data_IF_764638509412
#
_entry.id   IF_764638509412
#
_cell.length_a   1.000
_cell.length_b   1.000
_cell.length_c   1.000
_cell.angle_alpha   90.00
_cell.angle_beta   90.00
_cell.angle_gamma   90.00
#
_symmetry.space_group_name_H-M   'P 1'
#
loop_
_entity.id
_entity.type
_entity.pdbx_description
1 polymer ?
#
# COMPACT_ATOMS: atom_id res chain seq x y z
N UNK A 1 -8.31 -18.72 8.42
CA UNK A 1 -6.63 -18.78 8.26
C UNK A 1 -6.55 -19.58 9.38
N UNK A 2 -5.90 -20.70 9.65
CA UNK A 2 -5.52 -21.58 10.22
C UNK A 2 -3.99 -22.06 11.14
N UNK A 3 -3.45 -21.99 12.21
CA UNK A 3 -1.81 -22.31 12.42
C UNK A 3 -1.88 -23.73 12.63
N UNK A 4 -1.04 -24.46 11.62
CA UNK A 4 -0.87 -25.93 11.44
C UNK A 4 0.06 -26.02 12.88
N UNK A 5 -0.36 -27.54 13.39
CA UNK A 5 0.45 -28.00 14.60
C UNK A 5 2.10 -27.96 13.95
N UNK A 6 2.24 -27.80 12.76
CA UNK A 6 3.98 -27.59 12.71
C UNK A 6 4.47 -25.96 12.06
N UNK A 7 3.81 -25.19 12.83
CA UNK A 7 3.83 -23.90 12.63
C UNK A 7 3.72 -23.30 11.34
N UNK A 8 2.63 -23.65 10.61
CA UNK A 8 2.54 -23.20 9.18
C UNK A 8 1.21 -22.43 8.89
N UNK A 9 0.82 -21.80 7.88
CA UNK A 9 -0.35 -21.01 7.74
C UNK A 9 -1.36 -21.53 7.00
N UNK A 10 -2.03 -22.13 6.89
CA UNK A 10 -3.42 -22.70 6.22
C UNK A 10 -4.41 -22.29 6.12
N UNK A 11 -4.13 -21.12 4.63
CA UNK A 11 -5.61 -20.25 4.00
C UNK A 11 -5.98 -21.06 3.26
N UNK A 12 -7.40 -20.71 3.47
CA UNK A 12 -8.85 -20.93 2.63
C UNK A 12 -9.18 -20.05 1.69
N UNK A 13 -9.47 -20.74 0.64
CA UNK A 13 -9.74 -19.92 -0.54
C UNK A 13 -11.50 -19.50 -0.27
N UNK A 14 -11.67 -18.79 -0.90
CA UNK A 14 -13.31 -18.31 -0.92
C UNK A 14 -13.67 -19.25 -2.09
N UNK A 15 -12.81 -19.44 -3.35
CA UNK A 15 -13.97 -20.35 -4.59
C UNK A 15 -12.31 -21.50 -4.47
N UNK A 16 -12.75 -22.99 -4.75
CA UNK A 16 -12.09 -23.47 -4.89
C UNK A 16 -11.14 -23.62 -6.21
N UNK A 17 -9.93 -24.09 -6.86
CA UNK A 17 -9.29 -24.23 -8.09
C UNK A 17 -10.00 -25.41 -8.70
N UNK A 18 -9.99 -24.84 -10.41
CA UNK A 18 -10.40 -25.67 -10.48
C UNK A 18 -9.88 -27.89 -10.67
N UNK A 19 -9.36 -27.73 -10.03
CA UNK A 19 -8.59 -28.96 -9.32
C UNK A 19 -9.36 -29.15 -7.98
N UNK A 20 -10.23 -28.50 -7.58
CA UNK A 20 -11.01 -28.70 -6.24
C UNK A 20 -9.65 -28.62 -4.85
N UNK A 21 -8.84 -28.07 -5.27
CA UNK A 21 -7.66 -27.15 -3.67
C UNK A 21 -8.40 -26.33 -3.39
N UNK A 22 -8.72 -26.06 -2.44
CA UNK A 22 -9.39 -25.29 -1.59
C UNK A 22 -8.69 -24.28 -0.47
N UNK A 23 -7.38 -24.98 -0.24
CA UNK A 23 -6.60 -24.27 0.76
C UNK A 23 -4.96 -24.44 0.23
N UNK A 24 -4.33 -23.16 0.94
CA UNK A 24 -2.63 -23.32 0.52
C UNK A 24 -2.17 -23.55 1.59
N UNK A 25 -0.96 -24.03 2.08
CA UNK A 25 -0.02 -23.62 2.98
C UNK A 25 1.01 -23.15 2.94
N UNK A 26 2.05 -21.97 3.74
CA UNK A 26 2.46 -20.96 3.98
C UNK A 26 3.77 -21.12 5.06
N UNK A 27 4.76 -21.14 4.51
CA UNK A 27 5.84 -20.25 6.06
C UNK A 27 5.29 -19.65 6.77
N UNK A 28 5.55 -19.15 7.80
CA UNK A 28 4.90 -18.09 8.73
C UNK A 28 5.48 -16.65 7.74
N UNK A 29 6.77 -16.69 7.43
CA UNK A 29 7.72 -15.54 6.83
C UNK A 29 6.87 -15.17 5.65
N UNK A 30 6.82 -16.36 4.47
CA UNK A 30 6.56 -15.89 3.46
C UNK A 30 4.82 -15.40 3.55
N UNK A 31 4.01 -15.99 3.92
CA UNK A 31 2.75 -15.59 4.34
C UNK A 31 2.97 -14.13 4.64
N UNK A 32 3.68 -13.12 5.77
CA UNK A 32 3.59 -11.55 6.15
C UNK A 32 4.57 -11.05 4.81
N UNK A 33 5.71 -11.88 4.16
CA UNK A 33 5.97 -11.18 3.00
C UNK A 33 4.92 -11.00 1.72
N UNK A 34 3.80 -12.01 1.35
CA UNK A 34 2.83 -11.36 0.34
C UNK A 34 2.19 -10.58 1.17
N UNK A 35 1.58 -10.71 2.24
CA UNK A 35 0.87 -9.32 2.68
C UNK A 35 1.46 -8.03 2.55
N UNK A 36 2.46 -7.94 2.64
CA UNK A 36 3.43 -6.69 2.60
C UNK A 36 3.06 -6.46 1.82
N UNK A 37 3.27 -7.12 0.99
CA UNK A 37 3.74 -7.05 -0.94
C UNK A 37 2.10 -5.93 -1.28
N UNK A 38 1.33 -6.21 -0.84
CA UNK A 38 -0.07 -5.69 -1.49
C UNK A 38 -0.07 -4.45 -0.86
N UNK A 39 0.33 -3.86 0.37
CA UNK A 39 0.40 -2.61 0.21
C UNK A 39 1.32 -1.80 -0.15
N UNK A 40 0.45 -0.81 -1.10
CA UNK A 40 1.08 -0.31 -2.08
C UNK A 40 2.07 0.78 -1.36
N UNK A 41 3.30 0.92 -2.04
CA UNK A 41 3.96 2.02 -1.66
C UNK A 41 3.22 3.23 -0.91
N UNK A 42 3.60 3.77 0.14
CA UNK A 42 3.15 4.98 0.84
C UNK A 42 3.17 6.32 -0.94
N UNK A 43 2.67 6.64 -1.43
CA UNK A 43 2.35 7.61 -2.38
C UNK A 43 2.58 9.03 -1.41
N UNK A 44 3.59 9.51 -0.88
CA UNK A 44 3.49 10.43 -0.19
C UNK A 44 3.14 11.66 -0.62
N UNK A 45 1.92 11.99 -0.13
CA UNK A 45 1.13 13.52 -0.15
C UNK A 45 2.23 14.18 0.01
N UNK A 46 2.91 14.89 -1.02
CA UNK A 46 3.59 15.68 -1.56
C UNK A 46 2.84 16.96 -1.13
N UNK A 47 2.93 17.56 0.31
CA UNK A 47 2.57 18.81 0.47
C UNK A 47 2.83 19.65 -0.38
N UNK A 48 1.90 19.92 -1.62
CA UNK A 48 1.97 20.39 -2.57
C UNK A 48 1.53 22.36 -2.49
N UNK A 49 2.66 23.16 -2.17
CA UNK A 49 2.74 24.07 -1.58
C UNK A 49 2.48 24.74 -3.01
N UNK A 50 0.90 24.52 -3.68
CA UNK A 50 0.63 25.56 -4.89
C UNK A 50 -0.08 26.17 -4.64
N UNK A 51 0.12 27.26 -3.78
CA UNK A 51 -0.26 28.30 -3.24
C UNK A 51 0.24 29.87 -3.10
N UNK A 52 1.51 29.84 -2.51
CA UNK A 52 2.96 31.36 -2.53
C UNK A 52 3.72 31.09 -4.08
N UNK A 53 3.77 30.20 -4.51
CA UNK A 53 4.94 30.05 -5.06
C UNK A 53 4.43 29.30 -6.72
N UNK A 54 3.41 28.89 -6.74
CA UNK A 54 2.54 29.09 -8.44
C UNK A 54 2.53 30.08 -9.33
N UNK A 55 3.06 29.95 -10.73
CA UNK A 55 2.86 31.51 -11.50
C UNK A 55 2.13 32.35 -11.50
N UNK A 56 0.50 31.84 -10.61
CA UNK A 56 -0.46 32.74 -10.65
C UNK A 56 -1.39 33.15 -9.35
N UNK A 57 0.02 33.12 -8.16
CA UNK A 57 -0.19 33.01 -6.89
C UNK A 57 -0.51 35.15 -6.60
N UNK A 58 -1.66 34.66 -5.82
CA UNK A 58 -2.41 36.29 -5.70
C UNK A 58 -0.96 36.96 -4.91
N UNK A 59 -0.27 36.42 -4.49
CA UNK A 59 0.74 37.00 -3.81
C UNK A 59 2.26 38.01 -4.30
N UNK A 60 2.42 37.83 -5.70
CA UNK A 60 3.16 38.77 -6.22
C UNK A 60 2.55 40.04 -6.50
N UNK A 61 3.32 41.14 -5.41
CA UNK A 61 3.98 42.29 -5.76
C UNK A 61 3.15 43.33 -4.95
N UNK A 62 4.19 44.06 -3.88
CA UNK A 62 4.23 45.19 -3.88
C UNK A 62 5.55 45.78 -3.63
N UNK A 63 6.68 45.77 -4.53
CA UNK A 63 8.05 46.34 -4.57
C UNK A 63 7.26 47.99 -5.41
N UNK A 64 6.64 48.98 -4.80
CA UNK A 64 6.98 50.09 -5.52
C UNK A 64 8.60 50.92 -4.86
N UNK A 65 9.54 50.58 -6.06
CA UNK A 65 10.66 51.27 -6.08
C UNK A 65 10.31 52.67 -6.52
N UNK A 66 10.39 54.03 -5.95
CA UNK A 66 10.64 55.31 -6.72
C UNK A 66 9.77 56.45 -5.97
#
# INVERSE_FOLDING_TARGET
MLLTPSGNIRYQFKTPYNDGTTHVIFEPLDFIANLAAQVPKPRVNLTRFHGVFTPNSKHRGRYDAG
#
